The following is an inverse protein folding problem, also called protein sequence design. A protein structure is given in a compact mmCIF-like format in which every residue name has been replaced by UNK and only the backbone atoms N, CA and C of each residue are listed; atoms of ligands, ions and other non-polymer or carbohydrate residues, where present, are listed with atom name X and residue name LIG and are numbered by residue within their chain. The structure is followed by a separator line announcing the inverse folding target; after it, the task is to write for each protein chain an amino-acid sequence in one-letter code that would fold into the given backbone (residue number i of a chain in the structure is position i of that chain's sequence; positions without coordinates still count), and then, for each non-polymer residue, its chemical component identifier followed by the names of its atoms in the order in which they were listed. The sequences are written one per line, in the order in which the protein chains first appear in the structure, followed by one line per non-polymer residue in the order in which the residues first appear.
data_IF_559622746233
#
_entry.id   IF_559622746233
#
_cell.length_a   1.000
_cell.length_b   1.000
_cell.length_c   1.000
_cell.angle_alpha   90.00
_cell.angle_beta   90.00
_cell.angle_gamma   90.00
#
_symmetry.space_group_name_H-M   'P 1'
#
loop_
_entity.id
_entity.type
_entity.pdbx_description
1 polymer ?
#
# COMPACT_ATOMS: atom_id res chain seq x y z
N UNK A 1 -19.32 -6.04 0.70
CA UNK A 1 -18.19 -6.01 1.69
C UNK A 1 -18.07 -4.31 2.06
N UNK A 2 -17.42 -4.42 3.40
CA UNK A 2 -17.04 -2.92 3.66
C UNK A 2 -16.16 -2.05 2.84
N UNK A 3 -16.63 -1.37 1.92
CA UNK A 3 -15.73 -0.35 1.43
C UNK A 3 -14.56 0.33 1.66
N UNK A 4 -15.35 1.17 2.77
CA UNK A 4 -14.25 2.46 3.39
C UNK A 4 -13.41 1.74 4.61
N UNK A 5 -12.39 2.19 4.71
CA UNK A 5 -11.82 1.56 6.35
C UNK A 5 -11.12 2.89 6.62
N UNK A 6 -10.18 2.59 7.75
CA UNK A 6 -9.25 3.71 8.40
C UNK A 6 -8.21 3.40 9.27
N UNK A 7 -7.30 4.03 9.62
CA UNK A 7 -5.96 3.93 9.71
C UNK A 7 -5.44 5.06 10.67
N UNK A 8 -5.74 4.92 12.09
CA UNK A 8 -6.22 6.13 13.25
C UNK A 8 -4.16 6.31 13.50
N UNK A 9 -3.19 5.30 13.14
CA UNK A 9 -2.11 5.63 13.38
C UNK A 9 -1.21 6.38 12.57
N UNK A 10 -1.77 6.61 10.81
CA UNK A 10 -1.52 6.92 10.18
C UNK A 10 -2.36 8.29 9.25
N UNK A 11 -3.46 8.37 10.17
CA UNK A 11 -4.20 9.33 10.50
C UNK A 11 -5.12 9.48 8.79
N UNK A 12 -5.89 8.41 8.16
CA UNK A 12 -5.78 8.13 6.88
C UNK A 12 -7.45 7.55 6.87
N UNK A 13 -8.17 7.71 5.99
CA UNK A 13 -9.30 7.11 5.62
C UNK A 13 -9.16 6.64 4.36
N UNK A 14 -9.58 5.53 4.07
CA UNK A 14 -9.21 5.00 2.06
C UNK A 14 -10.74 4.82 1.95
N UNK A 15 -11.15 4.66 0.76
CA UNK A 15 -12.40 4.20 0.07
C UNK A 15 -12.15 3.53 -1.07
N UNK A 16 -12.68 2.18 -1.36
CA UNK A 16 -12.24 1.46 -2.85
C UNK A 16 -13.32 2.11 -3.80
N UNK A 17 -12.84 2.36 -4.47
CA UNK A 17 -13.58 3.10 -5.80
C UNK A 17 -14.24 1.77 -6.71
N UNK A 18 -12.77 1.19 -6.75
CA UNK A 18 -12.91 0.17 -7.84
C UNK A 18 -11.87 -1.20 -7.67
N UNK A 19 -12.27 -2.06 -7.28
CA UNK A 19 -11.35 -3.14 -7.07
C UNK A 19 -10.56 -4.20 -8.52
N UNK A 20 -9.59 -4.19 -8.01
CA UNK A 20 -8.69 -5.13 -9.24
C UNK A 20 -9.68 -6.37 -9.95
N UNK A 21 -10.69 -6.67 -9.21
CA UNK A 21 -11.48 -7.36 -9.77
C UNK A 21 -12.71 -6.96 -10.75
N UNK A 22 -13.23 -5.73 -10.18
CA UNK A 22 -14.29 -5.36 -10.90
C UNK A 22 -13.56 -4.52 -12.34
N UNK A 23 -12.44 -4.35 -12.51
CA UNK A 23 -11.56 -3.65 -13.53
C UNK A 23 -11.00 -4.87 -14.06
N UNK A 24 -11.01 -6.48 -14.03
CA UNK A 24 -10.47 -7.23 -14.41
C UNK A 24 -9.43 -7.56 -14.49
N UNK A 25 -8.57 -7.06 -13.09
CA UNK A 25 -7.09 -6.78 -13.27
C UNK A 25 -6.45 -5.61 -13.35
N UNK A 26 -6.91 -4.55 -14.40
CA UNK A 26 -6.29 -3.33 -15.10
C UNK A 26 -5.61 -2.71 -13.76
N UNK A 27 -6.64 -2.26 -12.94
CA UNK A 27 -6.34 -1.57 -12.11
C UNK A 27 -7.11 -1.74 -10.85
N UNK A 28 -6.45 -0.37 -9.59
CA UNK A 28 -7.44 -0.67 -8.41
C UNK A 28 -7.36 0.93 -8.34
N UNK A 29 -8.38 1.58 -7.60
CA UNK A 29 -8.83 3.07 -7.84
C UNK A 29 -9.15 2.51 -5.95
N UNK A 30 -8.65 4.39 -5.20
CA UNK A 30 -8.95 4.45 -4.43
C UNK A 30 -8.76 6.09 -4.06
N UNK A 31 -10.11 6.06 -2.88
CA UNK A 31 -10.10 7.50 -2.28
C UNK A 31 -9.71 7.94 -1.46
N UNK A 32 -8.46 8.87 -0.95
CA UNK A 32 -8.01 8.62 0.01
C UNK A 32 -8.30 10.08 0.89
N UNK A 33 -8.79 10.23 1.98
CA UNK A 33 -8.51 11.54 3.06
C UNK A 33 -7.60 11.11 4.29
N UNK A 34 -6.85 12.46 4.29
CA UNK A 34 -5.54 12.00 5.30
C UNK A 34 -6.00 13.47 6.09
N UNK A 35 -6.32 13.70 7.37
CA UNK A 35 -6.23 14.45 8.42
C UNK A 35 -4.78 14.78 8.64
N UNK A 36 -4.82 16.43 9.20
CA UNK A 36 -3.91 17.16 9.50
C UNK A 36 -2.27 16.88 9.77
N UNK A 37 -1.32 16.50 9.06
CA UNK A 37 -0.08 15.88 9.77
C UNK A 37 0.06 14.59 9.36
N UNK A 38 -1.11 13.92 8.89
CA UNK A 38 -0.94 12.15 8.07
C UNK A 38 0.09 12.04 7.26
N UNK A 39 0.33 10.69 6.90
CA UNK A 39 1.40 10.39 5.86
C UNK A 39 1.84 8.84 5.95
N UNK A 40 2.40 9.00 5.02
CA UNK A 40 2.90 7.34 5.36
C UNK A 40 4.82 7.26 5.18
N UNK A 41 5.00 6.10 5.92
CA UNK A 41 6.43 5.70 5.98
C UNK A 41 6.93 5.49 4.19
N UNK A 42 8.37 6.00 4.09
CA UNK A 42 9.19 5.21 2.63
C UNK A 42 9.43 3.89 2.38
N UNK A 43 8.63 3.56 1.44
CA UNK A 43 8.37 2.29 0.75
C UNK A 43 8.61 2.49 -0.53
N UNK A 44 8.37 1.29 -1.11
CA UNK A 44 8.94 1.02 -2.27
C UNK A 44 7.75 -0.35 -2.75
N UNK A 45 7.30 -0.50 -3.89
CA UNK A 45 6.39 -1.67 -4.45
C UNK A 45 6.86 -2.21 -5.83
N UNK A 46 7.07 -3.25 -6.17
CA UNK A 46 7.81 -3.53 -7.41
C UNK A 46 6.99 -4.12 -8.82
N UNK A 47 5.57 -4.25 -8.50
CA UNK A 47 4.26 -4.72 -9.22
C UNK A 47 3.44 -3.69 -9.65
N UNK A 48 3.24 -2.29 -9.13
CA UNK A 48 2.80 -1.61 -9.70
C UNK A 48 3.00 -0.44 -9.68
N UNK A 49 2.66 0.23 -10.77
CA UNK A 49 2.47 2.03 -11.00
C UNK A 49 1.68 2.39 -9.92
N UNK A 50 2.14 3.78 -9.13
CA UNK A 50 1.15 4.54 -8.25
C UNK A 50 0.63 5.59 -8.57
N UNK A 51 -0.68 6.38 -9.40
CA UNK A 51 -0.30 7.57 -9.76
C UNK A 51 -1.39 7.97 -8.37
N UNK A 52 -0.98 9.51 -8.21
CA UNK A 52 -1.68 9.90 -7.10
C UNK A 52 -1.92 11.38 -7.71
N UNK A 53 -3.55 11.80 -7.71
CA UNK A 53 -4.21 12.60 -8.21
C UNK A 53 -4.48 13.47 -6.91
N UNK A 54 -4.17 14.61 -6.85
CA UNK A 54 -4.83 15.25 -5.65
C UNK A 54 -6.43 16.24 -6.10
N UNK A 55 -7.01 15.82 -5.21
CA UNK A 55 -8.37 15.98 -5.37
C UNK A 55 -8.53 17.66 -4.47
N UNK A 56 -8.37 17.87 -3.30
CA UNK A 56 -7.97 18.49 -2.25
C UNK A 56 -6.99 18.80 -1.72
N UNK A 57 -6.33 20.23 -1.49
CA UNK A 57 -5.29 20.27 -0.32
C UNK A 57 -3.75 20.49 -1.13
N UNK A 58 -2.78 19.86 -0.39
CA UNK A 58 -2.01 19.59 -1.27
C UNK A 58 -1.00 18.15 -0.43
N UNK A 59 -0.05 17.72 -1.13
CA UNK A 59 0.55 16.31 -0.82
C UNK A 59 2.10 16.94 -1.08
N UNK A 60 2.83 16.32 0.38
CA UNK A 60 4.21 16.88 0.36
C UNK A 60 4.77 15.11 0.05
N UNK A 61 4.94 15.08 -1.03
CA UNK A 61 5.67 13.70 -1.77
C UNK A 61 7.49 13.75 -2.19
N UNK A 62 8.20 12.65 -1.45
CA UNK A 62 9.20 12.53 -1.88
C UNK A 62 9.23 11.34 -2.87
N UNK A 63 9.89 10.96 -3.91
CA UNK A 63 10.39 10.05 -4.79
C UNK A 63 12.23 9.96 -4.83
N UNK A 64 13.18 9.42 -4.47
CA UNK A 64 13.73 8.92 -4.47
C UNK A 64 15.25 9.83 -3.79
N UNK A 65 14.46 10.69 -3.01
CA UNK A 65 15.42 11.93 -2.06
C UNK A 65 14.97 13.33 -2.39
N UNK A 66 13.89 13.49 -3.41
CA UNK A 66 13.53 14.10 -3.66
C UNK A 66 12.27 14.94 -3.36
N UNK A 67 11.54 16.05 -2.97
CA UNK A 67 10.68 16.03 -2.56
C UNK A 67 10.01 17.16 -3.24
N UNK A 68 8.80 17.39 -3.65
CA UNK A 68 8.19 18.17 -4.09
C UNK A 68 6.70 17.88 -3.42
N UNK A 69 6.08 19.32 -3.48
CA UNK A 69 4.35 19.87 -3.88
C UNK A 69 3.59 19.62 -4.90
N UNK A 70 2.89 18.80 -4.41
CA UNK A 70 1.47 18.56 -5.45
C UNK A 70 -0.15 19.48 -4.97
N UNK A 71 -0.28 19.99 -6.02
CA UNK A 71 -1.79 20.56 -5.16
C UNK A 71 -2.98 20.12 -6.25
N UNK A 72 -4.21 20.36 -5.63
CA UNK A 72 -5.44 19.95 -6.49
C UNK A 72 -5.68 20.42 -7.83
N UNK A 73 -5.58 19.25 -8.45
CA UNK A 73 -5.68 19.26 -9.96
C UNK A 73 -4.57 18.87 -10.62
N UNK A 74 -3.58 18.63 -9.90
CA UNK A 74 -2.27 18.33 -10.44
C UNK A 74 -1.62 16.92 -9.75
N UNK A 75 -1.02 16.15 -10.15
CA UNK A 75 -0.68 14.60 -10.22
C UNK A 75 0.77 14.38 -10.13
N UNK A 76 0.79 13.08 -10.11
CA UNK A 76 2.54 12.56 -9.77
C UNK A 76 2.12 11.29 -9.64
N UNK A 77 3.52 10.56 -9.99
CA UNK A 77 3.69 8.93 -10.53
C UNK A 77 4.71 8.37 -9.99
N UNK A 78 4.54 7.20 -9.36
CA UNK A 78 5.44 6.65 -8.53
C UNK A 78 5.32 5.44 -9.44
N UNK A 79 6.90 4.99 -10.21
CA UNK A 79 6.91 3.63 -10.71
C UNK A 79 7.67 2.76 -10.08
N UNK A 80 7.24 1.54 -10.57
CA UNK A 80 7.71 0.48 -10.06
C UNK A 80 9.31 0.32 -9.04
N UNK A 81 9.45 -0.16 -8.11
CA UNK A 81 10.70 -0.26 -7.66
C UNK A 81 11.11 1.29 -6.96
N UNK A 82 10.53 2.24 -7.16
CA UNK A 82 11.46 3.95 -6.87
C UNK A 82 10.95 4.31 -5.16
N UNK A 83 12.10 4.32 -4.20
CA UNK A 83 11.05 4.42 -2.81
C UNK A 83 10.65 5.89 -3.17
N UNK A 84 9.49 5.84 -2.28
CA UNK A 84 8.35 7.21 -1.98
C UNK A 84 8.00 6.78 -0.48
N UNK A 85 7.56 8.21 -0.49
CA UNK A 85 6.47 8.35 0.94
C UNK A 85 5.99 10.16 0.76
N UNK A 86 4.94 9.90 1.44
CA UNK A 86 3.76 11.11 1.40
C UNK A 86 3.56 11.76 2.32
N UNK A 87 3.40 12.75 2.58
CA UNK A 87 2.10 13.58 4.02
C UNK A 87 1.43 14.37 3.62
N UNK A 88 0.60 14.71 4.37
CA UNK A 88 0.11 15.81 4.46
C UNK A 88 0.07 17.14 5.19
N UNK A 89 0.82 18.27 4.49
CA UNK A 89 2.08 18.87 5.37
C UNK A 89 0.80 19.93 5.93
N UNK A 90 -0.19 20.14 5.65
CA UNK A 90 -0.90 21.22 6.11
C UNK A 90 -1.07 21.05 8.07
N UNK A 91 -1.53 22.16 9.19
CA UNK A 91 -2.08 22.13 9.99
C UNK A 91 -3.33 21.82 10.41
N UNK A 92 -4.45 22.20 9.51
CA UNK A 92 -5.24 22.33 9.55
C UNK A 92 -6.35 21.72 8.93
N UNK A 93 -6.21 21.65 7.12
CA UNK A 93 -6.77 20.98 6.42
C UNK A 93 -6.79 19.69 5.95
N UNK A 94 -7.46 19.01 5.69
CA UNK A 94 -7.82 17.69 5.05
C UNK A 94 -7.02 17.59 3.89
N UNK A 95 -5.95 16.53 3.12
CA UNK A 95 -5.19 16.29 2.09
C UNK A 95 -6.53 14.89 1.48
N UNK A 96 -7.15 15.44 -0.26
CA UNK A 96 -7.64 14.50 -0.32
C UNK A 96 -6.85 13.80 -1.72
N UNK A 97 -7.23 12.78 -1.89
CA UNK A 97 -6.55 12.33 -3.34
C UNK A 97 -7.17 11.34 -3.70
N UNK A 98 -6.99 10.78 -5.21
CA UNK A 98 -7.15 9.39 -5.20
C UNK A 98 -5.96 8.46 -6.21
N UNK A 99 -5.56 7.47 -5.66
CA UNK A 99 -5.11 6.65 -5.72
C UNK A 99 -5.19 5.36 -7.34
N UNK A 100 -4.36 5.51 -8.03
CA UNK A 100 -4.66 3.84 -9.41
C UNK A 100 -3.52 3.53 -9.36
N UNK A 101 -3.66 2.81 -8.86
CA UNK A 101 -2.23 1.14 -9.16
C UNK A 101 -3.04 0.75 -9.97
N UNK A 102 -1.85 0.21 -11.03
CA UNK A 102 -1.56 -0.45 -12.42
C UNK A 102 -0.70 -1.11 -12.30
N UNK A 103 -0.44 -2.45 -12.66
CA UNK A 103 -1.85 -3.38 -12.49
C UNK A 103 -2.61 -3.40 -10.79
N UNK A 104 -3.88 -3.28 -11.11
CA UNK A 104 -4.10 -3.79 -10.05
C UNK A 104 -4.52 -5.09 -9.64
N UNK A 105 -4.45 -5.52 -8.12
CA UNK A 105 -3.95 -7.11 -7.76
C UNK A 105 -5.29 -6.99 -6.31
N UNK A 106 -5.49 -8.11 -6.08
CA UNK A 106 -6.20 -8.72 -4.44
C UNK A 106 -5.43 -9.02 -3.49
N UNK A 107 -4.51 -8.74 -3.59
CA UNK A 107 -3.05 -8.86 -2.47
C UNK A 107 -2.61 -7.84 -1.94
N UNK A 108 -2.63 -6.26 -2.99
CA UNK A 108 -2.55 -5.00 -2.23
C UNK A 108 -3.73 -4.49 -2.05
N UNK A 109 -4.91 -4.97 -2.25
CA UNK A 109 -6.48 -4.52 -1.50
C UNK A 109 -6.36 -5.19 0.00
N UNK A 110 -6.34 -6.41 -0.43
CA UNK A 110 -6.20 -7.09 1.24
C UNK A 110 -4.93 -6.67 2.12
N UNK A 111 -3.71 -6.38 1.53
CA UNK A 111 -2.64 -5.94 2.54
C UNK A 111 -3.04 -4.62 3.25
N UNK A 112 -4.00 -3.33 2.54
CA UNK A 112 -4.41 -2.42 2.82
C UNK A 112 -5.05 -2.60 3.84
N UNK A 113 -6.41 -3.34 3.94
CA UNK A 113 -7.60 -3.60 4.68
C UNK A 113 -6.64 -4.47 6.10
N UNK A 114 -5.83 -5.46 5.92
CA UNK A 114 -5.26 -5.72 6.98
C UNK A 114 -4.34 -4.74 7.89
N UNK A 115 -4.00 -3.51 7.15
CA UNK A 115 -3.19 -3.33 7.72
C UNK A 115 -3.80 -1.80 8.51
N UNK A 116 -5.01 -1.33 7.70
CA UNK A 116 -5.59 -0.44 8.63
C UNK A 116 -6.12 -1.12 9.75
N UNK A 117 -7.00 -2.23 9.28
CA UNK A 117 -7.96 -3.04 10.79
C UNK A 117 -6.85 -3.33 11.56
N UNK A 118 -5.35 -3.76 11.71
CA UNK A 118 -4.23 -4.01 12.77
C UNK A 118 -4.32 -2.60 13.33
N UNK A 119 -3.84 -1.49 12.27
CA UNK A 119 -3.84 -0.05 13.06
C UNK A 119 -4.80 0.46 14.20
N UNK A 120 -6.14 0.34 13.34
CA UNK A 120 -7.34 0.13 14.26
C UNK A 120 -7.55 -0.50 15.21
N UNK A 121 -6.94 -1.75 15.98
CA UNK A 121 -7.15 -2.97 16.66
C UNK A 121 -5.59 -2.24 17.73
N UNK A 122 -5.04 -1.34 17.47
CA UNK A 122 -3.72 -1.48 18.07
C UNK A 122 -2.75 -2.27 17.99
N UNK A 123 -2.48 -3.00 16.77
CA UNK A 123 -1.61 -4.11 16.68
C UNK A 123 -0.43 -3.43 15.30
N UNK A 124 -0.64 -2.24 15.99
CA UNK A 124 0.92 -1.48 15.12
C UNK A 124 1.79 -0.48 15.55
N UNK A 125 2.61 -0.21 15.53
CA UNK A 125 3.84 0.64 16.25
C UNK A 125 3.16 1.71 15.92
N UNK A 126 3.54 3.14 16.68
CA UNK A 126 3.29 4.53 16.57
C UNK A 126 4.24 4.94 14.66
N UNK A 127 4.94 4.35 14.23
CA UNK A 127 4.81 4.44 12.94
C UNK A 127 4.03 3.45 11.68
N UNK A 128 3.05 3.36 12.43
CA UNK A 128 2.11 2.61 11.15
C UNK A 128 2.44 0.89 11.07
N UNK A 129 3.95 0.25 11.46
CA UNK A 129 4.37 -0.79 11.44
C UNK A 129 3.50 -1.83 12.46
N UNK A 130 3.60 -3.18 11.67
CA UNK A 130 2.50 -4.08 12.50
C UNK A 130 3.92 -4.54 13.52
N UNK A 131 3.03 -4.73 15.10
CA UNK A 131 3.73 -5.20 15.64
C UNK A 131 4.25 -6.50 15.54
N UNK A 132 3.56 -7.50 14.84
CA UNK A 132 3.73 -8.74 14.88
C UNK A 132 4.70 -8.80 13.60
N UNK A 133 5.82 -9.71 13.47
CA UNK A 133 7.03 -10.06 12.09
C UNK A 133 5.97 -10.82 11.37
N UNK A 134 5.27 -11.80 11.81
CA UNK A 134 4.59 -12.60 10.91
C UNK A 134 3.57 -12.16 10.23
N UNK A 135 3.01 -10.67 10.46
CA UNK A 135 2.01 -9.73 9.71
C UNK A 135 2.68 -8.81 9.42
N UNK A 136 3.82 -8.43 9.50
CA UNK A 136 4.45 -7.52 8.52
C UNK A 136 4.74 -8.36 7.11
N UNK A 137 5.62 -9.73 7.56
CA UNK A 137 6.14 -10.45 6.39
C UNK A 137 4.66 -10.60 5.42
N UNK A 138 3.49 -10.85 5.94
CA UNK A 138 2.12 -11.27 5.15
C UNK A 138 2.26 -9.87 4.35
N UNK A 139 1.88 -8.76 5.16
CA UNK A 139 1.71 -7.62 4.39
C UNK A 139 2.25 -7.19 3.07
N UNK A 140 3.91 -7.59 3.51
CA UNK A 140 5.23 -7.62 2.88
C UNK A 140 4.58 -8.05 1.80
N UNK A 141 4.72 -9.60 1.86
CA UNK A 141 4.25 -10.79 0.58
C UNK A 141 2.89 -9.95 -0.41
N UNK A 142 2.02 -9.70 0.08
CA UNK A 142 0.91 -9.66 -0.06
C UNK A 142 0.80 -8.31 -1.34
N UNK A 143 1.65 -7.25 -0.42
CA UNK A 143 1.54 -5.89 -1.13
C UNK A 143 2.71 -6.30 -2.02
N UNK A 144 3.26 -6.78 -2.30
CA UNK A 144 4.62 -7.07 -3.33
C UNK A 144 5.51 -5.80 -3.38
N UNK A 145 5.66 -5.33 -1.45
CA UNK A 145 6.35 -4.52 -1.02
C UNK A 145 8.08 -4.85 -0.88
N UNK A 146 8.50 -3.75 -0.79
CA UNK A 146 9.65 -4.54 -0.06
C UNK A 146 10.50 -2.99 0.68
N UNK A 147 10.60 -3.39 1.44
CA UNK A 147 11.57 -2.39 2.62
C UNK A 147 12.90 -1.44 1.88
N UNK A 148 12.45 -0.27 2.24
CA UNK A 148 13.63 0.94 1.54
C UNK A 148 15.08 0.53 2.42
N UNK A 149 15.83 0.77 1.26
CA UNK A 149 17.48 0.74 1.48
C UNK A 149 18.05 -0.61 1.86
N UNK A 150 18.88 -0.60 3.09
CA UNK A 150 19.34 -1.78 3.17
C UNK A 150 18.26 -2.74 4.08
N UNK A 151 17.22 -3.11 4.50
CA UNK A 151 16.25 -3.42 5.03
C UNK A 151 15.77 -4.82 3.37
N UNK A 152 16.30 -4.05 2.37
CA UNK A 152 15.98 -4.94 1.57
C UNK A 152 16.83 -6.52 1.39
N UNK A 153 18.05 -6.70 2.29
CA UNK A 153 18.61 -7.98 2.42
C UNK A 153 18.26 -8.58 3.35
N UNK A 154 16.41 -8.21 3.75
CA UNK A 154 16.28 -9.10 4.77
C UNK A 154 14.62 -9.71 3.82
N UNK A 155 14.12 -9.59 2.44
CA UNK A 155 13.79 -10.39 2.01
C UNK A 155 13.55 -11.33 2.16
N UNK A 156 14.98 -12.55 1.62
CA UNK A 156 14.59 -13.96 2.01
C UNK A 156 13.82 -14.17 3.00
N UNK A 157 14.48 -13.72 4.59
CA UNK A 157 13.70 -13.79 6.01
C UNK A 157 12.49 -13.16 5.81
N UNK A 158 12.19 -12.29 5.53
CA UNK A 158 10.70 -11.79 5.58
C UNK A 158 9.96 -13.13 4.57
N UNK A 159 10.15 -13.30 3.37
CA UNK A 159 9.47 -14.41 2.80
C UNK A 159 9.75 -15.60 3.11
N UNK A 160 10.34 -16.68 4.18
CA UNK A 160 10.19 -17.20 5.12
C UNK A 160 9.39 -17.14 6.14
N UNK A 161 9.41 -15.72 6.51
CA UNK A 161 8.36 -15.23 7.91
C UNK A 161 6.73 -15.88 7.22
N UNK A 162 6.49 -15.03 6.24
CA UNK A 162 5.11 -15.30 5.13
C UNK A 162 5.08 -16.83 5.46
N UNK A 163 5.70 -16.95 4.62
CA UNK A 163 5.50 -18.92 4.20
C UNK A 163 5.07 -19.66 5.52
N UNK A 164 6.02 -19.45 6.18
CA UNK A 164 5.54 -19.98 8.03
C UNK A 164 4.52 -19.35 8.64
N UNK A 165 3.86 -18.10 8.33
CA UNK A 165 2.81 -17.39 8.88
C UNK A 165 1.70 -18.28 8.63
N UNK A 166 1.78 -18.53 7.09
CA UNK A 166 0.40 -19.27 6.32
C UNK A 166 0.51 -20.42 6.63
N UNK A 167 1.27 -21.59 6.81
CA UNK A 167 1.27 -22.73 7.09
C UNK A 167 0.58 -22.36 8.56
N UNK A 168 0.36 -21.49 9.13
CA UNK A 168 0.25 -21.73 11.13
C UNK A 168 -0.99 -20.85 10.62
N UNK A 169 -1.92 -21.15 9.81
CA UNK A 169 -2.79 -20.33 9.20
C UNK A 169 -2.83 -18.95 9.78
N UNK A 170 -2.25 -18.27 10.08
CA UNK A 170 -2.20 -16.70 10.21
C UNK A 170 -2.80 -15.80 9.29
N UNK A 171 -2.10 -16.07 7.59
CA UNK A 171 -2.76 -15.34 6.83
C UNK A 171 -4.41 -15.44 6.73
N UNK A 172 -4.92 -16.40 6.81
CA UNK A 172 -6.35 -16.88 6.61
C UNK A 172 -7.19 -16.12 7.53
N UNK A 173 -6.74 -16.74 9.01
CA UNK A 173 -6.99 -15.47 9.94
C UNK A 173 -7.16 -13.94 9.98
N UNK A 174 -6.15 -13.21 9.73
CA UNK A 174 -6.15 -11.71 9.22
C UNK A 174 -7.09 -12.06 8.06
N UNK A 175 -7.28 -12.11 7.05
CA UNK A 175 -7.76 -12.18 6.22
C UNK A 175 -9.55 -11.88 6.57
N UNK A 176 -9.81 -13.47 7.30
CA UNK A 176 -11.26 -13.42 7.51
C UNK A 176 -11.41 -11.83 8.78
N UNK A 177 -10.60 -11.51 9.57
CA UNK A 177 -10.71 -10.61 10.60
C UNK A 177 -11.07 -9.33 10.09
N UNK A 178 -10.46 -9.16 8.99
CA UNK A 178 -10.26 -7.53 8.27
C UNK A 178 -11.15 -7.53 7.19
N UNK A 179 -11.96 -8.61 6.74
CA UNK A 179 -12.87 -8.79 5.20
C UNK A 179 -12.22 -8.46 4.29
N UNK A 180 -11.19 -9.23 4.27
CA UNK A 180 -10.44 -9.39 3.20
C UNK A 180 -9.94 -10.56 2.54
N UNK A 181 -10.49 -11.81 2.87
CA UNK A 181 -10.82 -12.73 2.21
C UNK A 181 -11.45 -12.84 0.92
N UNK A 182 -10.78 -12.63 0.27
CA UNK A 182 -11.54 -13.03 -1.49
C UNK A 182 -10.74 -13.63 -2.21
N UNK A 183 -10.87 -14.51 -3.04
CA UNK A 183 -10.10 -15.53 -3.90
C UNK A 183 -9.19 -14.44 -4.75
N UNK A 184 -8.21 -15.17 -5.01
CA UNK A 184 -6.66 -14.52 -5.36
C UNK A 184 -5.54 -13.63 -4.49
N UNK A 185 -6.23 -13.72 -3.22
CA UNK A 185 -5.22 -12.86 -2.02
C UNK A 185 -4.42 -13.59 -1.90
N UNK A 186 -4.39 -14.96 -2.25
CA UNK A 186 -3.47 -16.00 -1.37
C UNK A 186 -2.77 -16.72 -2.75
N UNK A 187 -3.07 -16.47 -3.98
CA UNK A 187 -2.41 -16.65 -4.92
C UNK A 187 -2.01 -15.36 -5.51
N UNK A 188 -0.17 -16.36 -5.68
CA UNK A 188 0.52 -15.12 -5.90
C UNK A 188 0.32 -14.28 -7.76
N UNK A 189 0.23 -13.09 -6.89
CA UNK A 189 0.10 -12.00 -8.54
C UNK A 189 0.69 -12.92 -9.90
N UNK A 190 0.04 -12.44 -10.71
CA UNK A 190 1.33 -12.79 -12.23
C UNK A 190 2.39 -12.45 -12.23
N UNK A 191 3.44 -13.10 -12.42
CA UNK A 191 4.75 -13.04 -11.67
C UNK A 191 5.36 -11.76 -13.06
N UNK A 192 5.82 -10.91 -12.15
CA UNK A 192 7.15 -10.06 -12.82
C UNK A 192 7.81 -10.94 -13.62
N UNK A 193 7.74 -11.78 -14.68
CA UNK A 193 8.35 -12.15 -15.35
C UNK A 193 8.97 -11.41 -16.39
N UNK A 194 10.09 -11.13 -16.53
CA UNK A 194 10.76 -10.36 -17.98
C UNK A 194 11.39 -9.36 -17.31
N UNK A 195 12.44 -9.10 -17.77
CA UNK A 195 13.70 -7.26 -17.68
C UNK A 195 12.75 -7.02 -18.45
N UNK A 196 12.38 -5.69 -17.67
CA UNK A 196 11.58 -4.61 -19.27
C UNK A 196 13.27 -4.22 -20.10
N UNK A 197 12.63 -4.70 -21.59
CA UNK A 197 13.43 -4.34 -22.46
C UNK A 197 13.63 -2.45 -22.39
N UNK A 198 14.47 -2.25 -22.24
CA UNK A 198 15.33 -0.65 -22.39
C UNK A 198 14.69 -0.30 -23.72
N UNK A 199 13.27 0.26 -23.74
CA UNK A 199 13.06 1.37 -25.14
C UNK A 199 14.18 2.07 -25.04
N UNK A 200 14.97 1.92 -26.08
CA UNK A 200 15.99 2.97 -26.21
C UNK A 200 14.92 4.29 -27.52
N UNK A 201 14.96 5.50 -26.81
CA UNK A 201 14.80 6.27 -28.56
C UNK A 201 15.40 7.14 -28.57
#
# INVERSE_FOLDING_TARGET
MERTFENPVTRERATLVESSRESGGKRTVLDFEVAPGGGVMGHAHDAHQERIEVLQGVIEATLDGVTRQVRAGEHLIFEPGHVHFWRNPSATEVLRWRGTFTPGFPGFEAALRVLFGLARDGNTRANGMPRRLDDLALLVKWNQGLPAGPARLLAPILRWLARRAEARGRAAELLRRYGADEPGVLETAPGAHGPLAARRA
#
